data_IF_177579944738
#
_entry.id   IF_177579944738
#
_cell.length_a   1.000
_cell.length_b   1.000
_cell.length_c   1.000
_cell.angle_alpha   90.00
_cell.angle_beta   90.00
_cell.angle_gamma   90.00
#
_symmetry.space_group_name_H-M   'P 1'
#
loop_
_entity.id
_entity.type
_entity.pdbx_description
1 polymer ?
#
# COMPACT_ATOMS: atom_id res chain seq x y z
N UNK A 1 1.69 18.43 -17.44
CA UNK A 1 0.86 18.55 -16.53
C UNK A 1 -0.95 18.20 -16.80
N UNK A 2 -1.18 16.74 -16.55
CA UNK A 2 -2.59 16.51 -17.26
C UNK A 2 -3.30 16.97 -15.99
N UNK A 3 -4.02 18.34 -15.97
CA UNK A 3 -5.08 18.49 -14.74
C UNK A 3 -6.17 17.61 -14.88
N UNK A 4 -6.80 16.87 -14.44
CA UNK A 4 -7.39 16.16 -13.98
C UNK A 4 -8.76 17.07 -14.40
N UNK A 5 -9.65 16.29 -15.36
CA UNK A 5 -10.67 17.67 -15.14
C UNK A 5 -12.03 17.55 -13.97
N UNK A 6 -12.49 18.41 -13.39
CA UNK A 6 -13.40 18.39 -11.87
C UNK A 6 -14.25 17.78 -12.41
N UNK A 7 -14.73 17.05 -13.28
CA UNK A 7 -15.80 16.39 -13.23
C UNK A 7 -15.99 14.64 -13.12
N UNK A 8 -14.83 14.32 -13.62
CA UNK A 8 -14.14 13.07 -14.08
C UNK A 8 -14.83 11.70 -12.91
N UNK A 9 -15.09 10.75 -13.41
CA UNK A 9 -15.88 9.65 -12.67
C UNK A 9 -14.95 8.35 -12.56
N UNK A 10 -14.07 7.72 -11.59
CA UNK A 10 -13.68 6.91 -11.44
C UNK A 10 -14.45 5.30 -11.01
N UNK A 11 -14.26 4.55 -11.38
CA UNK A 11 -14.76 3.38 -10.97
C UNK A 11 -13.89 2.87 -10.17
N UNK A 12 -13.66 2.45 -8.61
CA UNK A 12 -12.80 1.96 -7.82
C UNK A 12 -13.36 0.46 -8.10
N UNK A 13 -11.87 -0.18 -8.21
CA UNK A 13 -11.50 -1.64 -8.29
C UNK A 13 -10.92 -2.14 -7.29
N UNK A 14 -11.20 -3.24 -6.52
CA UNK A 14 -10.43 -4.37 -5.54
C UNK A 14 -10.50 -5.66 -6.48
N UNK A 15 -9.30 -5.56 -7.06
CA UNK A 15 -9.30 -6.65 -8.21
C UNK A 15 -9.20 -7.97 -7.68
N UNK A 16 -8.94 -8.46 -6.46
CA UNK A 16 -9.78 -10.02 -5.70
C UNK A 16 -11.12 -10.44 -5.94
N UNK A 17 -11.80 -8.99 -5.87
CA UNK A 17 -13.35 -9.49 -5.93
C UNK A 17 -14.27 -8.98 -7.33
N UNK A 18 -13.14 -8.45 -8.29
CA UNK A 18 -13.92 -8.00 -9.48
C UNK A 18 -14.11 -9.16 -10.59
N UNK A 19 -13.06 -9.51 -11.01
CA UNK A 19 -12.94 -11.00 -11.74
C UNK A 19 -11.93 -11.52 -12.13
N UNK A 20 -12.44 -12.70 -11.71
CA UNK A 20 -11.18 -13.72 -12.68
C UNK A 20 -10.84 -13.89 -13.46
N UNK A 21 -9.90 -13.54 -14.06
CA UNK A 21 -9.33 -13.83 -15.23
C UNK A 21 -8.35 -15.06 -15.65
N UNK A 22 -8.12 -15.23 -14.84
CA UNK A 22 -6.95 -16.58 -15.33
C UNK A 22 -7.74 -17.93 -14.93
N UNK A 23 -8.89 -18.14 -13.92
CA UNK A 23 -9.81 -19.47 -13.84
C UNK A 23 -9.38 -19.78 -12.10
N UNK A 24 -8.28 -18.75 -11.66
CA UNK A 24 -7.94 -19.80 -10.36
C UNK A 24 -9.06 -19.53 -8.87
N UNK A 25 -9.88 -18.50 -9.34
CA UNK A 25 -11.17 -18.54 -8.25
C UNK A 25 -11.04 -17.10 -7.55
N UNK A 26 -9.73 -15.98 -7.77
CA UNK A 26 -10.03 -15.31 -7.37
C UNK A 26 -9.52 -14.20 -8.64
N UNK A 27 -9.61 -12.97 -8.12
CA UNK A 27 -10.01 -11.85 -9.28
C UNK A 27 -8.53 -11.22 -9.30
N UNK A 28 -8.25 -11.16 -10.51
CA UNK A 28 -6.89 -10.50 -11.19
C UNK A 28 -7.09 -8.99 -11.86
N UNK A 29 -5.46 -9.07 -12.48
CA UNK A 29 -5.73 -7.45 -13.42
C UNK A 29 -5.83 -8.18 -14.65
N UNK A 30 -5.99 -9.57 -15.35
CA UNK A 30 -6.48 -9.79 -16.40
C UNK A 30 -8.13 -10.04 -16.50
N UNK A 31 -8.52 -10.36 -15.48
CA UNK A 31 -10.25 -9.87 -15.20
C UNK A 31 -10.22 -8.63 -15.03
N UNK A 32 -9.77 -7.49 -15.14
CA UNK A 32 -10.07 -5.95 -14.91
C UNK A 32 -9.72 -5.35 -16.60
N UNK A 33 -8.61 -6.40 -17.14
CA UNK A 33 -8.39 -6.20 -18.62
C UNK A 33 -10.16 -6.33 -19.20
N UNK A 34 -10.40 -7.42 -19.34
CA UNK A 34 -11.40 -8.10 -19.73
C UNK A 34 -12.72 -7.27 -19.74
N UNK A 35 -12.52 -6.42 -18.77
CA UNK A 35 -14.21 -5.98 -18.60
C UNK A 35 -13.81 -3.97 -18.76
N UNK A 36 -12.61 -3.63 -19.15
CA UNK A 36 -12.21 -2.27 -19.41
C UNK A 36 -13.39 -1.41 -20.54
N UNK A 37 -14.14 -2.28 -21.39
CA UNK A 37 -15.22 -1.62 -22.27
C UNK A 37 -16.09 -1.53 -21.42
N UNK A 38 -16.83 -2.44 -20.72
CA UNK A 38 -17.63 -2.54 -19.69
C UNK A 38 -17.70 -1.05 -18.47
N UNK A 39 -16.43 -0.96 -18.25
CA UNK A 39 -16.58 0.19 -17.13
C UNK A 39 -16.55 1.58 -18.38
N UNK A 40 -15.82 1.51 -19.56
CA UNK A 40 -16.17 2.34 -20.28
C UNK A 40 -17.93 2.91 -20.57
N UNK A 41 -18.14 1.82 -21.30
CA UNK A 41 -19.89 1.87 -21.31
C UNK A 41 -20.82 2.88 -20.14
N UNK A 42 -19.95 2.30 -18.85
CA UNK A 42 -20.70 3.12 -17.83
C UNK A 42 -20.34 4.63 -17.85
N UNK A 43 -19.39 5.10 -18.83
CA UNK A 43 -19.00 6.10 -18.32
C UNK A 43 -18.17 6.71 -17.36
N UNK A 44 -17.53 6.08 -17.23
CA UNK A 44 -16.29 6.18 -16.15
C UNK A 44 -14.92 6.47 -17.13
N UNK A 45 -14.21 7.96 -16.77
CA UNK A 45 -13.18 8.66 -16.75
C UNK A 45 -12.01 7.85 -16.74
N UNK A 46 -12.34 6.83 -15.98
CA UNK A 46 -10.68 6.39 -15.34
C UNK A 46 -10.78 4.83 -14.40
N UNK A 47 -10.16 4.79 -13.61
CA UNK A 47 -9.92 3.26 -12.83
C UNK A 47 -9.38 3.76 -12.08
N UNK A 48 -9.77 3.27 -10.47
CA UNK A 48 -9.01 3.62 -9.38
C UNK A 48 -8.71 2.31 -8.23
N UNK A 49 -7.81 1.79 -8.44
CA UNK A 49 -7.29 0.71 -7.79
C UNK A 49 -7.28 0.29 -6.30
N UNK A 50 -7.60 -0.15 -5.23
CA UNK A 50 -7.63 0.01 -4.49
C UNK A 50 -5.62 -1.16 -4.10
N UNK A 51 -5.25 -1.17 -3.13
CA UNK A 51 -3.67 -1.32 -3.46
C UNK A 51 -3.71 -2.75 -4.12
N UNK A 52 -2.27 -2.87 -5.14
CA UNK A 52 -2.15 -4.17 -5.50
C UNK A 52 -0.54 -4.63 -5.92
N UNK A 53 0.25 -3.82 -4.80
CA UNK A 53 1.24 -3.82 -4.50
C UNK A 53 1.28 -5.67 -3.67
N UNK A 54 2.84 -6.10 -3.80
CA UNK A 54 3.04 -7.08 -2.71
C UNK A 54 2.13 -6.77 -1.46
N UNK A 55 1.80 -7.90 -0.70
CA UNK A 55 1.21 -7.41 0.71
C UNK A 55 1.10 -8.87 1.30
N UNK A 56 1.51 -9.32 2.40
CA UNK A 56 1.40 -10.53 3.48
C UNK A 56 -0.71 -10.47 3.39
N UNK A 57 -1.58 -9.25 3.27
CA UNK A 57 -2.84 -9.40 3.13
C UNK A 57 -3.34 -9.45 4.21
N UNK A 58 -2.54 -8.68 5.67
CA UNK A 58 -3.29 -8.42 6.73
C UNK A 58 -4.31 -7.19 6.87
N UNK A 59 -4.29 -6.44 6.42
CA UNK A 59 -5.05 -5.72 5.88
C UNK A 59 -5.66 -5.12 4.00
N UNK A 60 -6.50 -6.47 3.66
CA UNK A 60 -6.82 -6.50 2.37
C UNK A 60 -6.31 -5.83 1.58
N UNK A 61 -4.36 -6.12 1.12
CA UNK A 61 -3.89 -5.13 0.42
C UNK A 61 -2.83 -3.96 0.90
N UNK A 62 -3.43 -3.41 1.69
CA UNK A 62 -2.94 -2.29 2.66
C UNK A 62 -1.72 -2.09 3.41
N UNK A 63 -1.57 -3.52 4.03
CA UNK A 63 -0.21 -3.73 4.49
C UNK A 63 0.96 -3.81 3.25
N UNK A 64 1.53 -3.13 2.74
CA UNK A 64 2.46 -2.98 1.75
C UNK A 64 3.82 -3.32 1.90
N UNK A 65 4.32 -4.31 1.26
CA UNK A 65 5.31 -5.04 1.55
C UNK A 65 6.52 -4.80 0.59
N UNK A 66 6.33 -4.42 -0.92
CA UNK A 66 6.86 -3.96 -1.85
C UNK A 66 5.99 -2.66 -2.21
N UNK A 67 6.49 -1.60 -2.58
CA UNK A 67 5.96 -0.24 -3.27
C UNK A 67 6.13 -0.54 -4.92
N UNK A 68 7.33 -1.10 -5.20
CA UNK A 68 7.72 -1.03 -6.79
C UNK A 68 7.47 -2.65 -7.43
N UNK A 69 6.40 -2.86 -7.16
CA UNK A 69 6.31 -4.21 -7.82
C UNK A 69 4.27 -4.45 -8.28
N UNK A 70 3.78 -5.06 -8.74
CA UNK A 70 2.69 -5.54 -8.36
C UNK A 70 2.53 -7.01 -8.02
N UNK A 71 1.52 -7.62 -6.84
CA UNK A 71 1.14 -8.54 -6.07
C UNK A 71 1.37 -9.98 -7.95
N UNK A 72 2.01 -10.94 -7.48
CA UNK A 72 1.76 -11.58 -8.23
C UNK A 72 0.81 -12.89 -8.77
N UNK A 73 -0.19 -12.63 -7.52
CA UNK A 73 -1.83 -13.40 -7.53
C UNK A 73 -2.45 -12.27 -8.27
N UNK A 74 -2.52 -11.21 -8.52
CA UNK A 74 -2.94 -10.50 -9.62
C UNK A 74 -2.42 -10.25 -11.07
N UNK A 75 -1.28 -11.50 -11.25
CA UNK A 75 -0.33 -11.57 -13.27
C UNK A 75 0.25 -10.38 -12.36
N UNK A 76 1.12 -9.66 -11.72
CA UNK A 76 2.15 -8.76 -11.57
C UNK A 76 2.69 -7.76 -12.63
N UNK A 77 3.58 -7.36 -12.96
CA UNK A 77 3.89 -6.21 -13.40
C UNK A 77 2.90 -6.25 -15.29
N UNK A 78 3.38 -7.74 -15.43
CA UNK A 78 2.67 -8.12 -17.09
C UNK A 78 0.83 -7.63 -17.20
N UNK A 79 0.43 -8.09 -16.33
CA UNK A 79 -1.13 -7.97 -16.10
C UNK A 79 -1.40 -6.45 -16.17
N UNK A 80 -0.72 -5.65 -15.02
CA UNK A 80 -0.78 -4.21 -15.14
C UNK A 80 -0.51 -3.57 -16.17
N UNK A 81 0.89 -3.59 -16.84
CA UNK A 81 1.13 -3.28 -18.13
C UNK A 81 -0.31 -3.08 -19.19
N UNK A 82 -0.69 -4.44 -19.43
CA UNK A 82 -1.82 -4.67 -20.27
C UNK A 82 -3.18 -3.68 -19.81
N UNK A 83 -3.19 -3.96 -18.58
CA UNK A 83 -4.25 -3.08 -18.09
C UNK A 83 -4.14 -1.38 -18.17
N UNK A 84 -3.00 -0.94 -18.26
CA UNK A 84 -2.72 0.24 -18.55
C UNK A 84 -3.08 0.75 -19.45
N UNK A 85 -1.94 0.32 -20.32
CA UNK A 85 -2.01 0.02 -21.78
C UNK A 85 -3.79 -0.02 -22.49
N UNK A 86 -4.42 -0.69 -21.83
CA UNK A 86 -5.63 -0.78 -22.32
C UNK A 86 -7.02 -0.17 -22.11
N UNK A 87 -6.19 0.44 -21.05
CA UNK A 87 -6.98 1.79 -20.37
C UNK A 87 -7.03 3.12 -20.95
N UNK A 88 -5.63 3.24 -21.06
CA UNK A 88 -5.06 4.59 -22.11
C UNK A 88 -6.06 4.28 -23.87
N UNK A 89 -5.57 3.38 -24.08
CA UNK A 89 -6.66 3.11 -25.79
C UNK A 89 -8.11 3.51 -25.42
N UNK A 90 -8.87 3.69 -24.15
CA UNK A 90 -10.13 4.00 -24.52
C UNK A 90 -10.12 5.63 -24.03
N UNK A 91 -9.19 6.31 -23.80
CA UNK A 91 -8.99 7.25 -22.89
C UNK A 91 -9.72 7.26 -21.71
N UNK A 92 -9.18 5.92 -20.70
CA UNK A 92 -9.36 6.22 -19.26
C UNK A 92 -8.13 6.83 -18.60
N UNK A 93 -8.28 6.98 -17.50
CA UNK A 93 -7.06 7.28 -16.54
C UNK A 93 -6.86 6.18 -15.41
N UNK A 94 -5.73 6.15 -15.06
CA UNK A 94 -5.39 4.84 -13.77
C UNK A 94 -4.74 5.55 -12.84
N UNK A 95 -5.44 5.38 -11.54
CA UNK A 95 -4.95 5.45 -10.77
C UNK A 95 -4.47 4.53 -9.39
N UNK A 96 -3.44 4.68 -9.11
CA UNK A 96 -3.04 3.60 -7.57
C UNK A 96 -3.16 4.25 -6.40
N UNK A 97 -3.48 3.66 -5.36
CA UNK A 97 -2.97 4.11 -4.29
C UNK A 97 -2.01 4.46 -3.52
N UNK A 98 -1.76 5.29 -3.07
CA UNK A 98 -0.45 6.10 -2.26
C UNK A 98 -0.58 5.27 -1.08
N UNK A 99 -0.04 4.53 0.00
CA UNK A 99 -0.40 4.19 0.87
C UNK A 99 1.16 4.92 1.60
N UNK A 100 1.19 5.57 1.91
CA UNK A 100 2.49 5.94 2.63
C UNK A 100 2.28 6.21 3.87
N UNK A 101 1.19 6.26 4.76
CA UNK A 101 1.06 6.23 6.49
C UNK A 101 1.94 5.12 7.17
N UNK A 102 2.32 3.95 6.86
CA UNK A 102 2.89 2.98 7.06
C UNK A 102 3.29 2.21 5.98
N UNK A 103 4.02 1.10 6.41
CA UNK A 103 4.45 -0.11 5.81
C UNK A 103 3.68 -1.51 6.17
N UNK A 104 3.78 -2.95 5.36
CA UNK A 104 3.61 -3.60 5.83
C UNK A 104 4.78 -4.12 7.11
N UNK A 105 4.62 -4.67 8.57
CA UNK A 105 5.85 -5.68 9.02
C UNK A 105 6.72 -6.82 8.38
N UNK A 106 6.33 -6.82 7.37
CA UNK A 106 7.76 -7.88 6.41
C UNK A 106 8.10 -6.68 5.47
N UNK A 107 8.04 -5.55 5.22
CA UNK A 107 8.71 -4.45 4.31
C UNK A 107 10.12 -5.05 4.82
N UNK A 108 11.06 -4.65 3.81
CA UNK A 108 12.89 -4.36 4.29
C UNK A 108 12.52 -3.80 5.11
N UNK A 109 12.52 -2.31 4.64
CA UNK A 109 12.62 -1.27 5.30
C UNK A 109 12.44 -1.41 7.15
N UNK A 110 11.03 -2.14 7.19
CA UNK A 110 11.04 -2.27 8.78
C UNK A 110 11.92 -3.57 9.22
N UNK A 111 11.75 -4.44 8.40
CA UNK A 111 12.95 -5.59 9.09
C UNK A 111 14.41 -4.97 8.88
N UNK A 112 15.01 -4.21 8.71
CA UNK A 112 15.94 -3.52 8.68
C UNK A 112 15.95 -2.13 9.82
N UNK A 113 15.08 -1.41 10.18
CA UNK A 113 14.92 -0.62 11.09
C UNK A 113 14.65 -1.56 12.59
N UNK A 114 14.18 -2.22 12.87
CA UNK A 114 13.99 -3.48 13.60
C UNK A 114 15.34 -3.74 14.76
N UNK A 115 16.10 -3.89 13.06
CA UNK A 115 17.55 -4.82 13.49
C UNK A 115 18.89 -3.02 13.86
N UNK A 116 18.09 -2.40 13.57
CA UNK A 116 19.28 -1.06 13.56
C UNK A 116 20.34 -0.78 12.62
N UNK A 117 19.93 -1.07 11.92
CA UNK A 117 20.73 -1.28 10.44
C UNK A 117 20.24 -0.04 9.51
N UNK A 118 21.37 1.14 9.62
CA UNK A 118 21.00 2.23 8.84
C UNK A 118 21.41 2.03 6.94
N UNK A 119 20.27 3.11 6.33
CA UNK A 119 20.13 4.40 6.99
C UNK A 119 18.89 3.60 7.31
N UNK A 120 18.34 2.84 7.82
CA UNK A 120 16.72 2.42 7.78
C UNK A 120 16.22 2.23 10.00
N UNK A 121 17.77 2.95 10.47
CA UNK A 121 17.04 2.46 11.88
C UNK A 121 15.96 3.61 12.23
N UNK A 122 15.76 5.07 11.55
CA UNK A 122 14.37 5.92 11.97
C UNK A 122 13.80 6.04 11.05
N UNK A 123 13.77 4.92 10.53
CA UNK A 123 12.42 5.05 9.55
C UNK A 123 10.80 5.16 9.94
N UNK A 124 11.08 4.26 10.96
CA UNK A 124 9.31 4.26 11.46
C UNK A 124 9.77 5.07 12.90
N UNK A 125 8.30 4.96 13.46
CA UNK A 125 8.05 5.97 15.00
C UNK A 125 8.44 4.99 16.29
N UNK A 126 9.54 4.60 16.53
CA UNK A 126 10.50 4.25 17.72
C UNK A 126 10.17 4.73 19.12
N UNK A 127 9.95 4.32 19.89
CA UNK A 127 10.14 4.85 21.50
C UNK A 127 10.41 4.08 22.32
N UNK A 128 10.67 4.10 23.42
CA UNK A 128 10.97 3.57 24.67
C UNK A 128 9.80 3.10 25.46
N UNK A 129 9.92 2.10 26.25
CA UNK A 129 8.44 2.17 26.90
C UNK A 129 8.98 3.16 28.13
N UNK A 130 7.71 3.51 29.00
CA UNK A 130 7.80 3.92 30.39
C UNK A 130 8.15 3.43 31.18
N UNK A 131 8.67 3.56 32.23
CA UNK A 131 9.08 3.07 33.66
C UNK A 131 7.95 2.50 33.84
N UNK A 132 8.70 0.77 34.74
CA UNK A 132 7.49 -0.34 35.20
C UNK A 132 6.78 -0.91 33.63
N UNK A 133 7.50 -0.51 33.02
CA UNK A 133 6.92 -1.42 31.16
C UNK A 133 5.60 -0.97 31.13
N UNK A 134 4.86 0.31 31.22
CA UNK A 134 3.87 1.09 30.33
C UNK A 134 4.31 1.36 29.42
N UNK A 135 3.33 1.57 28.24
CA UNK A 135 3.20 2.12 27.10
C UNK A 135 3.87 3.58 26.46
N UNK A 136 4.05 3.73 25.92
CA UNK A 136 5.33 5.41 25.88
C UNK A 136 3.78 6.53 25.58
N UNK A 137 2.90 6.42 25.00
CA UNK A 137 1.35 6.92 26.06
C UNK A 137 0.19 6.00 25.79
N UNK A 138 -1.11 6.73 25.88
CA UNK A 138 -2.34 6.14 26.44
C UNK A 138 -3.11 5.93 24.67
N UNK A 139 -2.25 6.22 23.85
CA UNK A 139 -2.80 6.07 22.19
C UNK A 139 -3.43 4.67 21.99
N UNK A 140 -4.38 5.00 21.17
CA UNK A 140 -5.66 4.21 21.14
C UNK A 140 -5.30 4.00 19.11
N UNK A 141 -5.37 2.76 18.65
CA UNK A 141 -5.52 2.49 17.69
C UNK A 141 -6.44 2.70 16.54
N UNK A 142 -6.78 3.09 15.19
CA UNK A 142 -8.00 2.96 14.97
C UNK A 142 -8.70 2.08 14.36
N UNK A 143 -7.70 0.96 14.52
CA UNK A 143 -9.15 -0.33 14.62
C UNK A 143 -9.33 -0.44 16.11
N UNK A 144 -8.33 -1.32 16.34
CA UNK A 144 -8.46 -1.91 18.24
C UNK A 144 -7.44 -1.87 18.55
N UNK A 145 -7.29 -1.90 20.14
CA UNK A 145 -6.17 -1.75 20.96
C UNK A 145 -5.31 -0.64 20.66
N UNK A 146 -4.12 -0.82 21.49
CA UNK A 146 -2.81 0.25 21.34
C UNK A 146 -2.27 0.67 20.60
N UNK A 147 -2.21 1.98 20.04
CA UNK A 147 -1.44 2.23 18.86
C UNK A 147 -0.07 1.93 19.26
N UNK A 148 0.60 1.27 19.73
CA UNK A 148 2.25 1.02 20.40
C UNK A 148 2.17 -1.05 20.47
N UNK A 149 2.91 -1.37 20.01
CA UNK A 149 3.38 -2.49 20.09
C UNK A 149 5.20 -2.88 20.42
N UNK A 150 5.59 -3.70 21.53
CA UNK A 150 6.58 -3.87 21.90
C UNK A 150 7.14 -4.78 20.39
N UNK A 151 8.58 -4.67 20.40
CA UNK A 151 9.61 -5.41 19.29
C UNK A 151 10.59 -6.10 19.96
N UNK A 152 10.72 -7.65 20.72
CA UNK A 152 11.89 -7.93 20.97
C UNK A 152 13.19 -7.97 20.31
N UNK A 153 12.43 -8.10 19.25
CA UNK A 153 14.49 -7.78 18.12
C UNK A 153 15.21 -6.24 18.67
N UNK A 154 14.37 -5.44 18.60
CA UNK A 154 15.23 -3.98 19.05
C UNK A 154 14.56 -3.57 20.03
N UNK A 155 13.85 -4.02 21.50
CA UNK A 155 13.48 -3.77 22.26
C UNK A 155 12.90 -2.14 22.85
N UNK A 156 12.56 -2.07 21.87
CA UNK A 156 11.43 -0.44 21.89
C UNK A 156 10.07 -0.93 21.22
N UNK A 157 9.06 0.25 21.62
CA UNK A 157 7.81 -0.02 20.92
C UNK A 157 7.61 0.64 19.57
N UNK A 158 7.45 0.21 18.36
CA UNK A 158 6.67 0.74 17.39
C UNK A 158 5.42 1.50 17.43
N UNK A 159 5.15 2.19 16.94
CA UNK A 159 3.79 2.64 16.71
C UNK A 159 3.04 2.10 15.32
N UNK A 160 1.96 2.34 15.52
CA UNK A 160 0.62 1.72 14.53
C UNK A 160 -0.46 2.92 14.80
N UNK A 161 -0.75 3.28 13.81
CA UNK A 161 -2.34 3.82 13.78
C UNK A 161 -3.45 2.97 13.30
N UNK A 162 -2.86 1.89 12.48
CA UNK A 162 -3.87 1.08 12.10
C UNK A 162 -3.21 -0.29 12.95
N UNK A 163 -3.45 -1.30 11.93
CA UNK A 163 -3.22 -2.75 12.33
C UNK A 163 -1.83 -3.02 12.87
N UNK A 164 -1.59 -3.45 13.81
CA UNK A 164 -0.24 -4.12 14.39
C UNK A 164 0.38 -4.64 13.41
N UNK A 165 0.02 -5.15 12.79
CA UNK A 165 0.89 -5.39 11.14
C UNK A 165 1.33 -4.15 9.92
N UNK A 166 0.76 -2.82 10.54
CA UNK A 166 1.36 -1.66 10.06
C UNK A 166 1.54 -0.83 10.27
N UNK A 167 2.86 -1.11 10.78
CA UNK A 167 4.30 -0.14 11.28
C UNK A 167 4.05 1.58 10.69
N UNK A 168 3.74 2.07 11.66
CA UNK A 168 3.85 3.88 10.99
C UNK A 168 5.27 4.36 10.65
N UNK A 169 5.38 4.80 9.51
CA UNK A 169 6.40 5.59 8.80
C UNK A 169 6.66 6.82 9.42
N UNK A 170 8.35 7.45 9.68
CA UNK A 170 8.47 8.16 10.50
C UNK A 170 9.04 9.58 9.16
N UNK A 171 7.88 9.96 8.92
CA UNK A 171 7.48 11.04 8.10
C UNK A 171 8.65 12.47 8.57
N UNK A 172 8.67 12.68 9.44
CA UNK A 172 9.94 13.64 10.00
C UNK A 172 11.49 13.16 9.48
N UNK A 173 11.87 11.93 8.93
CA UNK A 173 13.09 11.73 8.96
C UNK A 173 12.94 11.91 6.69
N UNK A 174 13.99 12.86 6.93
CA UNK A 174 13.80 13.23 5.23
C UNK A 174 14.38 12.20 4.41
N UNK A 175 14.72 10.84 4.58
CA UNK A 175 15.38 10.06 4.58
C UNK A 175 14.13 8.83 3.77
N UNK A 176 13.03 8.94 4.21
CA UNK A 176 11.81 8.23 4.49
C UNK A 176 11.20 9.47 3.30
N UNK A 177 10.94 10.71 3.59
CA UNK A 177 10.36 11.09 2.05
C UNK A 177 11.20 11.35 0.78
N UNK A 178 12.33 11.00 0.73
CA UNK A 178 13.29 10.53 -0.27
C UNK A 178 12.68 9.34 -0.86
N UNK A 179 11.94 7.87 -0.06
CA UNK A 179 11.88 7.25 -0.29
C UNK A 179 10.85 6.94 -0.72
N UNK A 180 9.86 7.77 -0.30
CA UNK A 180 8.75 7.84 -1.00
C UNK A 180 8.96 8.71 -2.24
N UNK A 181 9.23 9.64 -2.79
CA UNK A 181 9.54 10.42 -3.77
C UNK A 181 10.03 9.30 -4.61
N UNK A 182 10.58 8.31 -4.60
CA UNK A 182 11.14 7.46 -5.31
C UNK A 182 10.11 6.51 -5.84
N UNK A 183 9.16 6.19 -4.80
CA UNK A 183 8.23 5.17 -5.51
C UNK A 183 6.99 6.76 -6.27
N UNK A 184 6.86 7.92 -5.99
CA UNK A 184 5.98 8.50 -6.94
C UNK A 184 6.61 8.49 -8.35
N UNK A 185 8.09 8.42 -8.23
CA UNK A 185 9.00 8.43 -9.69
C UNK A 185 9.15 7.46 -10.25
N UNK A 186 8.71 6.26 -9.86
CA UNK A 186 8.62 4.68 -10.34
C UNK A 186 7.56 4.42 -11.21
N UNK A 187 5.74 5.04 -10.54
CA UNK A 187 4.92 5.33 -11.53
C UNK A 187 4.67 6.20 -11.99
#
# INVERSE_FOLDING_TARGET
TCALPIYMVFYQIWPRSFKDGDGDGMGDLWGVYEKLDYIKELGCDGIWFSPIYPSPGADGGYDIANYMDIAPEFGGMAAFRRVLDGAHERDMKVIMDLVVNHTSDEHEWFQKSRQRIDPYTDYYIWRPGKPNGKLPNNWDSLFEGKAWTYDEVRGEYYMHLFAIKQPDLNMDNPLVREEVKKVLKFW
#
